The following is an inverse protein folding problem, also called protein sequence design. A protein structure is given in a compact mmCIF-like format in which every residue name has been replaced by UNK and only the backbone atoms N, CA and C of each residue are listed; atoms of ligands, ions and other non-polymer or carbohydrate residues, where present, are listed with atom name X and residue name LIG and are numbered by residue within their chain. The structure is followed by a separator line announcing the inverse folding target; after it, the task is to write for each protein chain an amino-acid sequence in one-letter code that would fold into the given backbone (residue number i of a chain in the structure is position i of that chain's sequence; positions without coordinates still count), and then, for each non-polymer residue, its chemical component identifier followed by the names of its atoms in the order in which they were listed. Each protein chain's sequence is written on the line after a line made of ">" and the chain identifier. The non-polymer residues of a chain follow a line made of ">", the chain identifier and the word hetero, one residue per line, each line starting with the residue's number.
data_IF_155596008634
#
_entry.id   IF_155596008634
#
_cell.length_a   1.000
_cell.length_b   1.000
_cell.length_c   1.000
_cell.angle_alpha   90.00
_cell.angle_beta   90.00
_cell.angle_gamma   90.00
#
_symmetry.space_group_name_H-M   'P 1'
#
loop_
_entity.id
_entity.type
_entity.pdbx_description
1 polymer ?
#
# COMPACT_ATOMS: atom_id res chain seq x y z
N UNK A 1 3.89 -8.37 -2.29
CA UNK A 1 2.07 -7.76 -2.38
C UNK A 1 1.57 -7.80 -4.17
N UNK A 2 2.78 -7.74 -4.98
CA UNK A 2 1.94 -7.48 -6.61
C UNK A 2 1.52 -8.76 -6.76
N UNK A 3 1.84 -10.41 -6.91
CA UNK A 3 1.76 -11.18 -6.93
C UNK A 3 0.04 -11.67 -6.39
N UNK A 4 -0.13 -11.39 -4.81
CA UNK A 4 -1.35 -11.17 -4.89
C UNK A 4 -2.76 -11.07 -5.57
N UNK A 5 -1.93 -9.14 -5.29
CA UNK A 5 -2.68 -7.96 -6.03
C UNK A 5 -3.20 -8.26 -7.00
N UNK A 6 -2.26 -9.23 -8.30
CA UNK A 6 -2.57 -9.78 -9.95
C UNK A 6 -3.77 -11.02 -9.47
N UNK A 7 -2.85 -11.94 -8.40
CA UNK A 7 -3.70 -13.38 -8.02
C UNK A 7 -5.16 -13.02 -8.10
N UNK A 8 -5.33 -11.50 -7.31
CA UNK A 8 -6.66 -11.52 -6.49
C UNK A 8 -8.08 -10.72 -7.83
N UNK A 9 -7.14 -9.98 -8.17
CA UNK A 9 -7.51 -9.61 -9.37
C UNK A 9 -8.37 -10.69 -10.77
N UNK A 10 -7.07 -11.25 -11.12
CA UNK A 10 -6.95 -12.76 -11.75
C UNK A 10 -8.32 -13.44 -11.63
N UNK A 11 -8.27 -13.72 -10.33
CA UNK A 11 -9.56 -14.46 -9.19
C UNK A 11 -10.92 -13.94 -9.57
N UNK A 12 -10.80 -12.81 -9.05
CA UNK A 12 -11.92 -11.53 -9.74
C UNK A 12 -12.96 -11.97 -10.88
N UNK A 13 -11.73 -12.37 -11.78
CA UNK A 13 -12.57 -11.88 -13.07
C UNK A 13 -12.66 -13.64 -13.41
N UNK A 14 -11.95 -14.38 -13.35
CA UNK A 14 -12.67 -15.56 -13.11
C UNK A 14 -13.97 -16.34 -12.66
N UNK A 15 -14.10 -15.63 -11.36
CA UNK A 15 -15.22 -15.64 -10.94
C UNK A 15 -16.48 -14.74 -11.11
N UNK A 16 -16.06 -13.61 -12.23
CA UNK A 16 -17.36 -13.17 -13.95
C UNK A 16 -17.69 -14.52 -14.60
N UNK A 17 -16.22 -15.06 -15.01
CA UNK A 17 -16.40 -16.47 -16.04
C UNK A 17 -17.49 -17.63 -15.13
N UNK A 18 -17.20 -17.17 -13.70
CA UNK A 18 -18.13 -18.47 -13.34
C UNK A 18 -19.55 -18.40 -12.73
N UNK A 19 -19.94 -17.04 -12.67
CA UNK A 19 -21.24 -16.20 -12.26
C UNK A 19 -21.62 -15.76 -13.30
N UNK A 20 -22.11 -15.38 -14.69
CA UNK A 20 -22.85 -14.66 -15.24
C UNK A 20 -24.23 -14.42 -14.47
N UNK A 21 -24.75 -13.22 -13.68
CA UNK A 21 -25.74 -12.90 -13.53
C UNK A 21 -26.16 -12.44 -14.33
N UNK A 22 -26.76 -13.25 -15.86
CA UNK A 22 -27.30 -13.16 -17.00
C UNK A 22 -28.58 -11.82 -16.76
N UNK A 23 -28.42 -10.51 -16.75
CA UNK A 23 -29.53 -10.07 -16.89
C UNK A 23 -29.42 -9.22 -18.28
N UNK A 24 -30.13 -10.19 -19.14
CA UNK A 24 -30.61 -9.94 -20.66
C UNK A 24 -29.26 -10.87 -21.72
N UNK A 25 -29.10 -9.95 -22.64
CA UNK A 25 -28.32 -10.53 -23.71
C UNK A 25 -26.69 -9.78 -24.09
N UNK A 26 -26.54 -9.38 -23.19
CA UNK A 26 -25.04 -8.49 -23.02
C UNK A 26 -24.06 -9.03 -21.95
N UNK A 27 -23.18 -9.81 -21.61
CA UNK A 27 -22.50 -10.08 -20.82
C UNK A 27 -21.59 -8.51 -20.36
N UNK A 28 -22.35 -8.78 -18.69
CA UNK A 28 -22.09 -7.48 -18.40
C UNK A 28 -20.60 -7.95 -17.37
N UNK A 29 -19.72 -7.05 -17.49
CA UNK A 29 -18.34 -7.02 -17.26
C UNK A 29 -18.29 -6.49 -15.59
N UNK A 30 -18.24 -7.05 -14.70
CA UNK A 30 -18.90 -6.94 -13.10
C UNK A 30 -17.47 -6.29 -12.75
N UNK A 31 -16.60 -7.05 -12.69
CA UNK A 31 -15.17 -6.40 -12.73
C UNK A 31 -14.58 -5.52 -12.79
N UNK A 32 -14.38 -4.67 -14.09
CA UNK A 32 -14.90 -3.73 -14.71
C UNK A 32 -15.82 -2.46 -14.05
N UNK A 33 -16.99 -2.46 -13.77
CA UNK A 33 -17.62 -1.88 -13.00
C UNK A 33 -17.14 -1.67 -11.36
N UNK A 34 -17.08 -2.69 -11.07
CA UNK A 34 -16.23 -2.33 -9.76
C UNK A 34 -15.03 -1.80 -9.30
N UNK A 35 -14.18 -2.09 -10.47
CA UNK A 35 -12.85 -1.30 -10.48
C UNK A 35 -13.23 0.31 -10.72
N UNK A 36 -14.22 0.52 -11.76
CA UNK A 36 -14.40 1.79 -11.52
C UNK A 36 -15.39 2.21 -10.52
N UNK A 37 -16.27 1.81 -9.96
CA UNK A 37 -16.93 2.11 -8.60
C UNK A 37 -15.51 2.26 -7.54
N UNK A 38 -14.74 1.38 -7.25
CA UNK A 38 -13.66 1.21 -6.49
C UNK A 38 -12.70 3.03 -6.40
N UNK A 39 -12.30 2.73 -7.80
CA UNK A 39 -11.47 3.83 -8.52
C UNK A 39 -12.01 5.57 -8.22
N UNK A 40 -13.14 5.54 -8.59
CA UNK A 40 -14.07 6.38 -8.34
C UNK A 40 -14.57 7.22 -7.15
N UNK A 41 -14.66 6.25 -6.17
CA UNK A 41 -14.87 6.25 -4.44
C UNK A 41 -13.46 6.87 -3.80
N UNK A 42 -12.67 6.27 -3.89
CA UNK A 42 -11.64 6.29 -3.76
C UNK A 42 -10.45 7.64 -4.61
N UNK A 43 -10.78 7.90 -5.82
CA UNK A 43 -10.59 9.32 -6.35
C UNK A 43 -11.34 10.68 -5.54
N UNK A 44 -12.57 10.67 -5.40
CA UNK A 44 -13.68 11.42 -4.86
C UNK A 44 -13.04 11.73 -3.10
N UNK A 45 -12.78 10.69 -2.38
CA UNK A 45 -12.55 10.50 -1.30
C UNK A 45 -11.25 11.15 -0.96
N UNK A 46 -10.60 10.76 -1.64
CA UNK A 46 -9.06 11.01 -1.72
C UNK A 46 -8.74 12.71 -1.83
N UNK A 47 -9.47 13.07 -2.75
CA UNK A 47 -10.08 15.11 -3.06
C UNK A 47 -10.33 15.58 -1.93
N UNK A 48 -11.61 14.63 -1.56
CA UNK A 48 -12.70 15.50 -0.39
C UNK A 48 -11.55 15.76 0.72
N UNK A 49 -10.58 14.50 1.21
CA UNK A 49 -9.94 14.70 2.00
C UNK A 49 -8.71 15.74 1.78
N UNK A 50 -8.26 15.56 0.72
CA UNK A 50 -7.38 16.90 0.21
C UNK A 50 -8.11 18.32 0.35
N UNK A 51 -9.30 18.55 0.27
CA UNK A 51 -10.04 19.73 0.11
C UNK A 51 -10.35 20.33 1.54
N UNK A 52 -10.61 19.21 2.40
CA UNK A 52 -11.00 19.40 3.85
C UNK A 52 -10.04 19.18 4.76
N UNK A 53 -8.80 19.17 4.26
CA UNK A 53 -7.56 19.48 4.99
C UNK A 53 -7.15 21.28 5.08
N UNK A 54 -8.80 21.62 6.02
CA UNK A 54 -8.20 22.74 7.32
C UNK A 54 -7.18 22.43 8.36
N UNK A 55 -6.65 23.54 8.30
CA UNK A 55 -5.60 23.44 9.28
C UNK A 55 -5.36 22.38 10.66
N UNK A 56 -6.91 22.49 10.72
CA UNK A 56 -6.82 20.91 12.14
C UNK A 56 -6.80 19.73 12.03
N UNK A 57 -7.19 19.42 11.05
CA UNK A 57 -7.18 17.90 10.83
C UNK A 57 -5.37 17.51 10.78
N UNK A 58 -4.67 18.27 10.56
CA UNK A 58 -3.35 18.07 10.20
C UNK A 58 -2.33 17.91 11.68
N UNK A 59 -2.85 19.24 12.39
CA UNK A 59 -2.44 19.15 14.09
C UNK A 59 -2.69 18.64 15.23
N UNK A 60 -3.93 17.19 14.68
CA UNK A 60 -4.60 16.98 15.36
C UNK A 60 -3.76 14.89 15.00
N UNK A 61 -3.68 14.45 13.85
CA UNK A 61 -2.93 13.68 13.32
C UNK A 61 -1.19 13.90 14.16
N UNK A 62 -0.29 15.27 13.85
CA UNK A 62 0.39 15.03 14.19
C UNK A 62 0.83 14.96 15.99
N UNK A 63 -0.69 15.81 16.27
CA UNK A 63 -0.45 15.82 17.72
C UNK A 63 -0.17 13.86 18.22
N UNK A 64 -1.08 13.32 17.57
CA UNK A 64 -1.53 12.04 17.95
C UNK A 64 -0.13 11.39 17.46
N UNK A 65 0.86 11.30 16.71
CA UNK A 65 1.72 10.85 16.46
C UNK A 65 3.01 11.34 17.43
N UNK A 66 3.02 12.55 17.72
CA UNK A 66 4.00 13.32 18.87
C UNK A 66 3.31 12.36 20.23
N UNK A 67 2.44 12.16 20.72
CA UNK A 67 1.83 11.35 21.61
C UNK A 67 1.91 10.05 21.54
N UNK A 68 1.78 9.56 20.43
CA UNK A 68 2.98 8.22 20.38
C UNK A 68 4.25 8.07 20.91
N UNK A 69 4.90 8.92 20.14
CA UNK A 69 6.29 8.78 20.31
C UNK A 69 6.58 9.04 21.79
N UNK A 70 5.59 10.03 22.20
CA UNK A 70 6.37 10.49 23.53
C UNK A 70 6.08 9.73 24.21
N UNK A 71 4.80 8.63 24.48
CA UNK A 71 4.95 7.33 25.36
C UNK A 71 5.49 6.31 25.37
N UNK A 72 6.47 6.27 23.97
CA UNK A 72 7.38 5.80 23.51
C UNK A 72 8.82 6.10 24.67
N UNK A 73 8.82 7.27 24.61
CA UNK A 73 10.16 8.04 25.40
C UNK A 73 9.80 8.23 27.29
N UNK A 74 8.56 7.54 27.32
CA UNK A 74 8.16 7.64 29.18
C UNK A 74 8.74 5.96 29.69
N UNK A 75 9.49 5.97 30.93
CA UNK A 75 9.62 4.37 31.89
C UNK A 75 8.34 3.46 31.70
N UNK A 76 8.73 2.21 31.13
CA UNK A 76 8.42 1.17 31.53
C UNK A 76 7.35 0.97 30.50
N UNK A 77 6.30 1.60 30.24
CA UNK A 77 5.28 1.91 29.25
C UNK A 77 6.10 1.94 27.40
N UNK A 78 7.00 2.55 27.69
CA UNK A 78 8.10 2.57 26.61
C UNK A 78 8.29 1.54 25.83
N UNK A 79 8.12 0.76 26.39
CA UNK A 79 9.06 -0.80 26.16
C UNK A 79 8.09 -1.52 25.50
N UNK A 80 6.97 -1.39 26.11
CA UNK A 80 5.61 -2.26 26.07
C UNK A 80 5.13 -1.38 24.17
N UNK A 81 5.13 -0.21 24.23
CA UNK A 81 4.44 0.64 23.34
C UNK A 81 5.80 0.70 21.89
N UNK A 82 7.09 0.25 22.14
CA UNK A 82 8.20 0.24 21.27
C UNK A 82 7.94 -1.57 20.83
N UNK A 83 7.49 -3.06 21.57
CA UNK A 83 7.62 -3.92 21.26
C UNK A 83 6.50 -4.30 20.45
N UNK A 84 5.45 -3.36 21.01
CA UNK A 84 3.83 -3.25 20.15
C UNK A 84 3.89 -2.75 18.65
N UNK A 85 4.99 -1.33 18.37
CA UNK A 85 5.24 -1.15 17.03
C UNK A 85 5.93 -2.02 16.52
N UNK A 86 7.08 -2.29 17.25
CA UNK A 86 7.80 -3.30 16.48
C UNK A 86 7.15 -4.62 15.96
N UNK A 87 6.50 -5.05 16.76
CA UNK A 87 5.43 -6.51 16.17
C UNK A 87 4.89 -6.53 15.58
N UNK A 88 4.12 -5.02 15.27
CA UNK A 88 2.43 -4.80 14.24
C UNK A 88 3.38 -4.21 12.57
N UNK A 89 4.95 -3.61 13.02
CA UNK A 89 5.45 -3.05 11.56
C UNK A 89 6.05 -4.59 11.33
N UNK A 90 6.93 -5.20 11.99
CA UNK A 90 7.05 -6.95 11.27
C UNK A 90 5.89 -7.26 10.59
N UNK A 91 5.04 -7.52 11.84
CA UNK A 91 3.84 -8.66 11.18
C UNK A 91 3.56 -8.31 9.63
N UNK A 92 3.39 -6.90 9.50
CA UNK A 92 2.54 -6.32 8.32
C UNK A 92 3.55 -6.31 7.21
N UNK A 93 5.19 -6.27 7.65
CA UNK A 93 6.03 -6.45 6.84
C UNK A 93 5.64 -7.72 5.95
N UNK A 94 6.60 -8.52 7.26
CA UNK A 94 6.47 -9.91 7.14
C UNK A 94 5.87 -10.49 6.15
N UNK A 95 3.80 -10.62 6.36
CA UNK A 95 2.44 -10.92 6.04
C UNK A 95 3.04 -10.26 4.42
N UNK A 96 3.42 -9.06 4.05
CA UNK A 96 3.51 -8.38 2.64
C UNK A 96 4.39 -9.01 1.80
N UNK A 97 5.73 -8.81 2.43
CA UNK A 97 6.85 -9.98 1.51
C UNK A 97 6.52 -11.39 1.85
N UNK A 98 5.36 -11.87 2.12
CA UNK A 98 5.46 -12.71 1.92
C UNK A 98 5.29 -13.95 0.98
N UNK A 99 5.85 -14.58 0.95
CA UNK A 99 6.05 -15.17 -1.02
C UNK A 99 6.12 -14.51 -1.69
N UNK A 100 6.76 -13.39 -2.17
CA UNK A 100 7.07 -12.53 -2.69
C UNK A 100 8.77 -12.90 -3.92
N UNK A 101 8.91 -12.36 -4.75
CA UNK A 101 10.16 -12.90 -5.55
C UNK A 101 11.22 -12.94 -4.94
N UNK A 102 11.41 -11.78 -4.38
CA UNK A 102 12.29 -11.20 -3.14
C UNK A 102 12.27 -12.90 -2.50
N UNK A 103 11.46 -13.50 -1.94
CA UNK A 103 12.06 -14.13 -0.51
C UNK A 103 11.93 -15.78 -1.43
N UNK A 104 11.31 -15.98 -2.87
CA UNK A 104 11.88 -17.29 -3.18
C UNK A 104 13.07 -17.37 -3.88
N UNK A 105 14.17 -15.67 -3.90
CA UNK A 105 15.26 -15.40 -4.87
C UNK A 105 16.41 -15.94 -3.62
N UNK A 106 15.89 -15.38 -2.36
CA UNK A 106 16.79 -15.74 -1.02
C UNK A 106 16.52 -17.38 -0.58
N UNK A 107 15.82 -17.88 -0.74
CA UNK A 107 15.72 -19.72 -0.84
C UNK A 107 16.09 -20.06 -1.52
N UNK A 108 16.61 -19.53 -3.06
CA UNK A 108 17.25 -20.24 -4.17
C UNK A 108 18.80 -20.16 -3.71
N UNK A 109 19.14 -18.64 -3.36
CA UNK A 109 20.16 -18.29 -3.06
C UNK A 109 21.05 -18.48 -1.85
N UNK A 110 20.06 -19.08 -0.38
CA UNK A 110 20.58 -19.60 0.41
C UNK A 110 20.84 -21.29 0.51
N UNK A 111 20.22 -22.21 -0.88
CA UNK A 111 20.23 -23.58 -1.00
C UNK A 111 22.05 -23.59 -1.89
N UNK A 112 22.18 -22.16 -2.53
CA UNK A 112 23.05 -22.52 -3.39
C UNK A 112 24.71 -21.72 -3.12
N UNK A 113 24.37 -21.07 -2.29
CA UNK A 113 25.72 -20.17 -1.62
C UNK A 113 25.49 -20.28 0.37
N UNK A 114 26.62 -20.11 0.94
CA UNK A 114 26.93 -20.12 2.26
C UNK A 114 25.65 -19.28 2.87
N UNK A 115 25.21 -20.25 3.77
CA UNK A 115 23.53 -19.64 4.79
C UNK A 115 23.83 -18.61 4.83
N UNK A 116 24.77 -18.09 6.03
CA UNK A 116 25.43 -17.10 6.73
C UNK A 116 25.92 -15.57 5.54
N UNK A 117 26.18 -16.25 4.32
CA UNK A 117 26.63 -14.77 3.66
C UNK A 117 24.93 -14.72 3.39
N UNK A 118 24.42 -15.09 2.59
CA UNK A 118 23.23 -15.03 2.58
C UNK A 118 22.24 -13.78 3.20
N UNK A 119 22.44 -14.15 4.45
CA UNK A 119 21.64 -13.80 5.04
C UNK A 119 22.12 -12.20 6.17
N UNK A 120 23.29 -12.39 5.68
CA UNK A 120 23.91 -11.23 6.15
C UNK A 120 23.51 -9.80 4.56
N UNK A 121 24.00 -10.37 3.56
CA UNK A 121 23.87 -9.89 2.30
C UNK A 121 21.96 -9.38 2.21
N UNK A 122 21.28 -10.07 2.55
CA UNK A 122 20.02 -10.19 2.34
C UNK A 122 19.51 -8.51 3.70
N UNK A 123 20.16 -8.77 4.89
CA UNK A 123 19.89 -8.00 5.35
C UNK A 123 20.37 -6.46 5.39
N UNK A 124 21.83 -6.61 4.66
CA UNK A 124 22.37 -5.22 4.62
C UNK A 124 21.57 -4.90 3.40
N UNK A 125 20.81 -5.28 2.29
CA UNK A 125 20.52 -4.67 0.76
C UNK A 125 19.04 -4.53 1.41
N UNK A 126 18.53 -5.01 2.48
CA UNK A 126 17.32 -4.68 2.65
C UNK A 126 16.97 -3.46 3.52
N UNK A 127 18.16 -3.28 4.20
CA UNK A 127 18.09 -2.24 5.35
C UNK A 127 18.74 -1.00 4.32
N UNK A 128 19.76 -1.20 3.34
CA UNK A 128 19.90 -0.02 2.34
C UNK A 128 18.62 0.30 1.99
N UNK A 129 17.99 -0.23 1.02
CA UNK A 129 16.38 -0.28 0.38
C UNK A 129 15.86 0.95 1.21
N UNK A 130 15.65 0.25 2.48
CA UNK A 130 14.39 0.81 3.39
C UNK A 130 15.00 2.13 3.98
N UNK A 131 16.72 2.34 3.91
CA UNK A 131 17.02 3.27 4.37
C UNK A 131 17.05 4.53 3.42
N UNK A 132 17.38 4.36 2.25
CA UNK A 132 16.81 4.83 0.80
C UNK A 132 15.75 5.78 0.40
N UNK A 133 14.64 4.72 0.77
CA UNK A 133 13.16 5.02 1.17
C UNK A 133 12.82 5.92 1.93
N UNK A 134 13.16 5.86 3.34
CA UNK A 134 12.80 6.56 4.63
C UNK A 134 13.18 7.99 4.24
N UNK A 135 14.98 8.21 3.99
CA UNK A 135 15.20 9.26 3.73
C UNK A 135 15.32 9.86 2.51
N UNK A 136 14.64 9.36 1.29
CA UNK A 136 14.41 9.66 0.17
C UNK A 136 12.89 10.54 0.61
N UNK A 137 12.11 10.17 1.05
CA UNK A 137 10.32 9.82 1.82
C UNK A 137 10.87 11.62 2.49
N UNK A 138 11.07 11.44 3.36
CA UNK A 138 11.50 12.57 4.05
C UNK A 138 11.66 13.84 3.85
N UNK A 139 12.67 13.71 2.45
CA UNK A 139 13.43 14.86 1.89
C UNK A 139 12.00 15.20 0.77
N UNK A 140 11.40 14.45 0.08
CA UNK A 140 9.93 14.83 -0.76
C UNK A 140 9.56 15.35 0.03
N UNK A 141 8.61 14.45 1.46
CA UNK A 141 8.23 15.44 2.13
C UNK A 141 8.14 16.57 2.97
N UNK A 142 9.72 17.11 2.52
CA UNK A 142 9.40 18.86 2.87
C UNK A 142 9.55 19.42 1.51
N UNK A 143 9.66 18.97 0.39
CA UNK A 143 9.33 19.72 -1.05
C UNK A 143 7.92 19.92 -1.29
N UNK A 144 7.47 18.43 -1.22
CA UNK A 144 6.14 18.69 -1.89
C UNK A 144 4.91 18.52 -0.02
N UNK A 145 4.13 19.59 -0.20
CA UNK A 145 2.85 19.65 0.73
C UNK A 145 1.64 18.59 0.09
N UNK A 146 1.44 17.88 1.71
CA UNK A 146 0.56 16.70 1.60
C UNK A 146 -0.33 17.05 1.09
N UNK A 147 -1.12 18.42 0.85
CA UNK A 147 -2.22 18.67 -0.08
C UNK A 147 -2.13 18.15 -1.46
N UNK A 148 -0.97 18.76 -1.73
CA UNK A 148 -0.19 18.28 -3.30
C UNK A 148 -0.48 16.67 -3.40
N UNK A 149 0.40 15.78 -2.97
CA UNK A 149 0.17 14.42 -2.95
C UNK A 149 -1.34 13.80 -2.86
N UNK A 150 -2.06 14.27 -2.43
CA UNK A 150 -3.28 13.79 -1.93
C UNK A 150 -4.39 14.45 -3.18
N UNK A 151 -4.05 15.68 -3.99
CA UNK A 151 -4.67 16.06 -4.50
C UNK A 151 -4.26 14.98 -6.42
N UNK A 152 -2.83 14.82 -6.62
CA UNK A 152 -2.45 14.38 -7.67
C UNK A 152 -3.05 12.93 -7.66
N UNK A 153 -3.12 12.04 -5.82
CA UNK A 153 -3.30 10.97 -6.12
C UNK A 153 -4.77 10.35 -5.96
N UNK A 154 -5.29 11.20 -6.22
CA UNK A 154 -6.76 11.21 -5.81
C UNK A 154 -7.60 11.99 -7.79
N UNK A 155 -6.64 12.87 -8.31
CA UNK A 155 -6.80 13.07 -9.86
C UNK A 155 -6.24 11.67 -10.62
N UNK A 156 -5.52 11.30 -10.02
CA UNK A 156 -4.77 9.71 -10.73
C UNK A 156 -5.90 8.68 -10.82
N UNK A 157 -6.17 8.40 -9.54
CA UNK A 157 -7.59 7.70 -9.30
C UNK A 157 -8.47 8.07 -10.46
N UNK A 158 -9.44 8.93 -10.61
CA UNK A 158 -10.00 9.19 -11.33
C UNK A 158 -10.14 9.23 -13.02
N UNK A 159 -8.37 9.88 -13.54
CA UNK A 159 -8.09 9.14 -14.29
C UNK A 159 -8.13 7.72 -14.91
N UNK A 160 -7.83 6.70 -13.81
CA UNK A 160 -7.87 5.47 -14.00
C UNK A 160 -9.21 5.14 -14.32
N UNK A 161 -10.12 5.31 -13.48
CA UNK A 161 -11.72 4.97 -13.39
C UNK A 161 -12.60 5.33 -15.19
N UNK A 162 -11.59 6.76 -15.62
CA UNK A 162 -12.16 7.49 -16.71
C UNK A 162 -11.70 5.94 -18.12
N UNK A 163 -10.41 6.11 -18.15
CA UNK A 163 -9.82 4.80 -18.83
C UNK A 163 -10.50 3.99 -18.84
N UNK A 164 -10.92 3.04 -17.80
CA UNK A 164 -11.98 1.76 -17.24
C UNK A 164 -13.02 1.61 -18.03
N UNK A 165 -13.32 3.16 -17.77
CA UNK A 165 -15.20 3.69 -18.39
C UNK A 165 -15.05 3.37 -20.03
N UNK A 166 -14.15 4.13 -20.75
CA UNK A 166 -13.63 3.77 -22.07
C UNK A 166 -13.21 3.07 -22.38
N UNK A 167 -12.91 2.01 -22.09
CA UNK A 167 -12.39 0.49 -22.39
C UNK A 167 -13.71 -0.50 -22.39
N UNK A 168 -14.59 -0.22 -21.69
CA UNK A 168 -15.78 -0.84 -21.31
C UNK A 168 -16.80 -0.17 -22.28
N UNK A 169 -17.22 0.91 -22.69
CA UNK A 169 -18.10 1.37 -24.07
C UNK A 169 -17.23 1.13 -25.47
N UNK A 170 -15.90 1.16 -25.50
CA UNK A 170 -15.11 0.57 -26.66
C UNK A 170 -15.58 -0.78 -27.13
#
# INVERSE_FOLDING_TARGET
>A
MTVISVALGRTFHYVDELLPFRFGQTDLPIDDIAAVCLLVYFGVSTLLDASSSDSQKSDDEQKEAELAVSEFSGNGAGIVAAASTIASTFLLVFVAEWGDKSFFSTIALAAASSPLGVIAGSLAGHGVATLVAVLGGTLLGTFLSEKVIAYIGGVLFLVFAAVTVFEIVQ
#
